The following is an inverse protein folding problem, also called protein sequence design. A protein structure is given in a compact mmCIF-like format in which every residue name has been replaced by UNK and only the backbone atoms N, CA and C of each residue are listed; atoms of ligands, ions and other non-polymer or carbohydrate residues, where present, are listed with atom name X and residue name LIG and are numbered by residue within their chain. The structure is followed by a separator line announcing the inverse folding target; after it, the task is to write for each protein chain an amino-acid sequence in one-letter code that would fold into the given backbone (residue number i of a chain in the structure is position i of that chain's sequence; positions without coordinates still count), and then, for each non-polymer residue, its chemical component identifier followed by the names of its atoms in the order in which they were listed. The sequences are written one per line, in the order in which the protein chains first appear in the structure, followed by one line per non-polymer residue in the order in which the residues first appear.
data_IF_229626271255
#
_entry.id   IF_229626271255
#
_cell.length_a   1.000
_cell.length_b   1.000
_cell.length_c   1.000
_cell.angle_alpha   90.00
_cell.angle_beta   90.00
_cell.angle_gamma   90.00
#
_symmetry.space_group_name_H-M   'P 1'
#
loop_
_entity.id
_entity.type
_entity.pdbx_description
1 polymer ?
#
# COMPACT_ATOMS: atom_id res chain seq x y z
N UNK A 1 12.45 -32.31 -2.54
CA UNK A 1 11.87 -32.74 -1.35
C UNK A 1 10.70 -32.33 -2.58
N UNK A 2 9.34 -32.41 -1.84
CA UNK A 2 7.94 -32.51 -2.55
C UNK A 2 7.53 -31.20 -1.88
N UNK A 3 7.40 -29.89 -2.72
CA UNK A 3 6.43 -28.61 -2.65
C UNK A 3 5.67 -28.47 -2.01
N UNK A 4 5.61 -27.41 -0.98
CA UNK A 4 4.69 -26.90 -0.41
C UNK A 4 3.71 -26.18 -1.18
N UNK A 5 2.51 -27.14 -1.52
CA UNK A 5 1.76 -26.28 -2.05
C UNK A 5 0.71 -25.60 -1.54
N UNK A 6 0.02 -24.82 -1.85
CA UNK A 6 -1.32 -23.54 -1.13
C UNK A 6 -2.19 -23.54 -2.27
N UNK A 7 -3.30 -23.88 -2.26
CA UNK A 7 -4.32 -23.67 -3.29
C UNK A 7 -5.72 -23.27 -2.58
N UNK A 8 -6.32 -22.21 -3.43
CA UNK A 8 -7.18 -21.58 -2.59
C UNK A 8 -7.71 -20.14 -3.27
N UNK A 9 -9.18 -19.99 -2.93
CA UNK A 9 -9.81 -18.70 -4.05
C UNK A 9 -9.64 -17.59 -3.93
N UNK A 10 -8.62 -16.83 -4.46
CA UNK A 10 -8.12 -15.61 -4.03
C UNK A 10 -9.42 -14.37 -4.51
N UNK A 11 -9.61 -13.16 -3.89
CA UNK A 11 -10.77 -12.18 -4.26
C UNK A 11 -10.62 -10.76 -4.37
N UNK A 12 -11.01 -9.87 -5.49
CA UNK A 12 -10.54 -8.76 -5.33
C UNK A 12 -9.71 -8.04 -3.87
N UNK A 13 -11.04 -8.32 -3.11
CA UNK A 13 -10.36 -8.12 -1.99
C UNK A 13 -9.42 -8.28 -1.16
N UNK A 14 -8.90 -9.15 -1.39
CA UNK A 14 -7.26 -9.47 -0.69
C UNK A 14 -6.38 -9.18 -1.55
N UNK A 15 -6.58 -8.25 -3.33
CA UNK A 15 -5.69 -7.82 -3.65
C UNK A 15 -5.56 -6.75 -3.73
N UNK A 16 -6.76 -6.10 -3.14
CA UNK A 16 -6.85 -4.72 -2.64
C UNK A 16 -6.24 -4.62 -1.65
N UNK A 17 -6.08 -5.37 -0.60
CA UNK A 17 -4.93 -5.62 0.90
C UNK A 17 -3.83 -5.85 0.31
N UNK A 18 -3.80 -6.48 -0.46
CA UNK A 18 -1.75 -6.78 -0.94
C UNK A 18 -1.69 -5.22 -1.63
N UNK A 19 -2.05 -4.83 -2.69
CA UNK A 19 -1.86 -3.16 -3.12
C UNK A 19 -2.18 -2.39 -1.81
N UNK A 20 -2.73 -2.07 -0.94
CA UNK A 20 -3.01 -1.66 0.24
C UNK A 20 -1.45 -1.25 1.44
N UNK A 21 -0.90 -2.43 1.11
CA UNK A 21 -0.33 -2.71 2.73
C UNK A 21 1.48 -2.37 1.86
N UNK A 22 1.77 -2.06 0.93
CA UNK A 22 2.55 -1.80 0.35
C UNK A 22 3.38 -0.46 0.79
N UNK A 23 4.63 -0.68 1.04
CA UNK A 23 5.17 0.49 2.04
C UNK A 23 5.47 1.74 1.22
N UNK A 24 5.40 1.57 -0.59
CA UNK A 24 5.51 2.81 -0.82
C UNK A 24 4.11 3.82 -1.11
N UNK A 25 2.88 3.16 -0.82
CA UNK A 25 1.83 3.62 -0.73
C UNK A 25 1.64 4.72 0.82
N UNK A 26 2.14 3.97 1.61
CA UNK A 26 2.02 4.40 2.57
C UNK A 26 2.88 5.67 3.00
N UNK A 27 4.57 5.42 2.37
CA UNK A 27 5.29 6.68 1.88
C UNK A 27 5.26 7.89 1.26
N UNK A 28 4.18 7.53 0.12
CA UNK A 28 3.47 8.84 -0.71
C UNK A 28 1.92 9.52 0.15
N UNK A 29 1.47 8.60 1.22
CA UNK A 29 0.59 9.27 2.10
C UNK A 29 1.10 10.29 2.71
N UNK A 30 2.12 9.95 3.18
CA UNK A 30 2.67 10.83 4.10
C UNK A 30 3.96 11.84 3.42
N UNK A 31 4.15 11.77 2.50
CA UNK A 31 4.92 13.00 2.05
C UNK A 31 4.17 13.90 1.40
N UNK A 32 3.21 13.67 0.81
CA UNK A 32 1.87 14.30 0.42
C UNK A 32 1.27 15.31 1.46
N UNK A 33 1.17 14.31 2.37
CA UNK A 33 0.60 15.44 3.96
C UNK A 33 1.56 15.94 4.42
N UNK A 34 2.54 16.04 4.58
CA UNK A 34 3.69 17.05 4.87
C UNK A 34 3.51 17.85 4.02
N UNK A 35 3.94 17.75 2.96
CA UNK A 35 3.92 18.70 1.60
C UNK A 35 2.78 19.65 1.55
N UNK A 36 1.59 19.38 1.94
CA UNK A 36 0.28 20.25 1.45
C UNK A 36 0.21 20.87 2.55
N UNK A 37 0.58 19.99 4.66
CA UNK A 37 0.64 21.28 5.88
C UNK A 37 1.80 22.14 5.35
N UNK A 38 2.96 21.92 5.23
CA UNK A 38 4.12 23.05 4.95
C UNK A 38 3.37 23.93 4.18
N UNK A 39 3.03 23.78 2.75
CA UNK A 39 2.36 24.78 2.08
C UNK A 39 1.34 25.70 2.41
N UNK A 40 0.48 25.05 3.56
CA UNK A 40 -0.57 25.40 4.00
C UNK A 40 -0.38 26.52 5.39
N UNK A 41 0.56 25.99 5.63
CA UNK A 41 1.70 26.73 6.94
C UNK A 41 2.05 27.90 6.38
N UNK A 42 2.90 28.17 5.06
CA UNK A 42 3.49 29.06 4.32
C UNK A 42 2.17 30.21 4.03
N UNK A 43 1.43 29.50 3.75
CA UNK A 43 0.18 30.59 3.24
C UNK A 43 -0.25 31.18 4.31
N UNK A 44 -0.44 30.38 5.00
CA UNK A 44 -0.97 31.00 6.77
C UNK A 44 -0.19 32.17 7.21
N UNK A 45 1.13 32.01 7.27
CA UNK A 45 2.33 33.25 7.62
C UNK A 45 2.17 34.16 6.77
N UNK A 46 1.98 34.00 5.56
CA UNK A 46 1.81 35.37 4.59
C UNK A 46 0.68 36.08 4.73
N UNK A 47 -0.38 35.29 4.51
CA UNK A 47 -1.82 35.76 4.69
C UNK A 47 -1.79 36.69 5.84
N UNK A 48 -1.45 36.17 6.96
CA UNK A 48 -1.17 36.82 8.95
C UNK A 48 -0.08 38.39 8.60
N UNK A 49 0.77 37.68 7.35
CA UNK A 49 1.72 39.06 7.63
C UNK A 49 1.12 40.43 6.74
N UNK A 50 0.20 40.01 5.51
CA UNK A 50 -0.18 40.66 4.53
C UNK A 50 -1.27 41.59 5.47
N UNK A 51 -2.16 40.96 6.50
CA UNK A 51 -3.39 41.33 7.43
C UNK A 51 -2.63 42.29 8.47
N UNK A 52 -1.54 42.05 9.05
CA UNK A 52 -0.62 43.14 9.69
C UNK A 52 -0.50 44.13 9.32
N UNK A 53 0.01 43.95 8.07
CA UNK A 53 0.79 45.25 7.65
C UNK A 53 -0.19 46.13 6.79
N UNK A 54 -1.36 45.68 6.30
CA UNK A 54 -2.67 46.45 5.69
C UNK A 54 -3.43 47.12 6.85
N UNK A 55 -3.32 46.68 8.26
CA UNK A 55 -4.18 46.86 9.42
C UNK A 55 -3.22 48.00 9.70
N UNK A 56 -2.13 47.81 9.79
CA UNK A 56 -0.87 49.22 9.85
C UNK A 56 -1.46 50.40 9.08
N UNK A 57 -1.26 50.09 7.90
CA UNK A 57 -1.37 51.23 6.77
C UNK A 57 -2.93 51.42 7.02
N UNK A 58 -3.99 51.08 7.76
CA UNK A 58 -5.01 51.83 7.54
C UNK A 58 -6.46 51.47 6.81
N UNK A 59 -6.14 50.87 5.99
CA UNK A 59 -6.81 50.59 5.31
C UNK A 59 -7.65 48.78 5.73
N UNK A 60 -8.80 48.61 5.98
CA UNK A 60 -9.49 47.60 6.77
C UNK A 60 -10.16 46.82 6.15
N UNK A 61 -9.75 46.10 4.91
CA UNK A 61 -10.71 45.23 4.15
C UNK A 61 -10.92 43.42 5.20
N UNK A 62 -11.48 43.95 6.43
CA UNK A 62 -11.96 42.99 6.95
C UNK A 62 -12.31 41.24 7.09
N UNK A 63 -13.45 41.98 5.62
CA UNK A 63 -14.42 40.89 5.32
C UNK A 63 -13.34 40.07 4.16
N UNK A 64 -12.77 40.90 3.57
CA UNK A 64 -12.03 39.88 2.04
C UNK A 64 -11.26 39.04 2.81
N UNK A 65 -10.83 39.45 4.24
CA UNK A 65 -9.31 38.50 4.87
C UNK A 65 -10.13 37.18 5.14
N UNK A 66 -11.57 37.57 5.81
CA UNK A 66 -12.39 36.54 6.59
C UNK A 66 -12.80 35.68 5.30
N UNK A 67 -13.32 36.18 4.48
CA UNK A 67 -13.32 35.56 2.93
C UNK A 67 -11.99 34.61 2.76
N UNK A 68 -10.92 34.83 2.32
CA UNK A 68 -9.67 34.44 2.39
C UNK A 68 -9.44 33.48 3.04
N UNK A 69 -9.36 33.54 4.80
CA UNK A 69 -9.29 33.00 5.59
C UNK A 69 -10.24 31.53 5.60
N UNK A 70 -11.25 31.45 4.97
CA UNK A 70 -12.17 30.40 5.09
C UNK A 70 -12.27 29.74 3.70
N UNK A 71 -11.65 30.47 2.73
CA UNK A 71 -11.82 29.47 1.64
C UNK A 71 -10.21 29.13 1.64
N UNK A 72 -9.01 29.45 2.15
CA UNK A 72 -8.15 28.43 2.59
C UNK A 72 -8.08 27.18 3.45
N UNK A 73 -9.07 27.33 4.42
CA UNK A 73 -9.76 26.27 5.12
C UNK A 73 -10.69 24.81 4.14
N UNK A 74 -11.20 26.05 3.23
CA UNK A 74 -12.25 24.75 2.32
C UNK A 74 -10.93 23.96 1.40
N UNK A 75 -10.25 24.73 0.87
CA UNK A 75 -9.01 24.33 -0.02
C UNK A 75 -8.28 23.21 1.24
N UNK A 76 -7.79 23.50 1.99
CA UNK A 76 -7.33 22.61 2.71
C UNK A 76 -7.75 20.96 2.95
N UNK A 77 -9.33 21.47 3.11
CA UNK A 77 -10.36 20.11 3.54
C UNK A 77 -10.25 19.44 2.02
N UNK A 78 -10.68 20.32 0.69
CA UNK A 78 -10.42 19.83 -0.26
C UNK A 78 -8.86 18.87 -0.69
N UNK A 79 -7.86 18.94 0.33
CA UNK A 79 -6.68 19.05 -0.53
C UNK A 79 -6.55 17.81 0.57
N UNK A 80 -7.24 17.55 1.61
CA UNK A 80 -6.82 16.34 2.71
C UNK A 80 -7.69 15.32 1.65
N UNK A 81 -8.55 15.38 1.73
CA UNK A 81 -9.89 14.23 0.67
C UNK A 81 -9.63 13.78 -0.28
N UNK A 82 -9.07 14.68 -1.35
CA UNK A 82 -9.20 14.42 -2.93
C UNK A 82 -8.15 13.42 -3.30
N UNK A 83 -7.02 13.42 -2.62
CA UNK A 83 -5.97 12.70 -3.06
C UNK A 83 -6.41 11.18 -2.34
N UNK A 84 -6.67 10.99 -1.04
CA UNK A 84 -7.09 10.30 -0.58
C UNK A 84 -7.69 8.93 -1.75
N UNK A 85 -9.13 9.94 -1.80
CA UNK A 85 -9.87 9.31 -3.33
C UNK A 85 -9.19 8.51 -4.42
N UNK A 86 -8.28 9.19 -4.98
CA UNK A 86 -7.33 9.03 -5.97
C UNK A 86 -6.72 8.07 -6.07
N UNK A 87 -5.95 8.07 -4.66
CA UNK A 87 -5.07 6.85 -4.36
C UNK A 87 -5.44 5.62 -4.33
N UNK A 88 -6.67 5.12 -3.28
CA UNK A 88 -7.43 4.72 -3.30
C UNK A 88 -8.16 3.50 -4.72
N UNK A 89 -8.33 4.72 -5.46
CA UNK A 89 -9.47 5.12 -6.65
C UNK A 89 -7.79 3.77 -7.99
N UNK A 90 -6.94 4.52 -7.48
CA UNK A 90 -5.44 3.95 -8.29
C UNK A 90 -4.84 2.54 -7.85
N UNK A 91 -5.62 2.06 -6.19
CA UNK A 91 -5.17 1.12 -5.71
C UNK A 91 -6.21 -0.21 -6.24
N UNK A 92 -7.39 0.33 -6.09
CA UNK A 92 -8.18 -0.82 -7.21
C UNK A 92 -8.26 -0.96 -8.34
N UNK A 93 -7.63 0.28 -9.04
CA UNK A 93 -7.14 -0.20 -9.99
C UNK A 93 -6.20 -1.01 -10.35
N UNK A 94 -5.41 -0.67 -9.63
CA UNK A 94 -4.43 -2.04 -10.02
C UNK A 94 -4.02 -3.39 -9.14
N UNK A 95 -4.89 -3.85 -8.15
CA UNK A 95 -5.49 -4.95 -7.39
C UNK A 95 -6.40 -5.73 -8.64
N UNK A 96 -7.17 -4.92 -9.34
CA UNK A 96 -7.84 -5.52 -10.42
C UNK A 96 -7.08 -5.73 -11.56
N UNK A 97 -6.64 -4.96 -11.71
CA UNK A 97 -5.28 -5.24 -12.76
C UNK A 97 -4.56 -6.87 -12.72
N UNK A 98 -3.64 -6.63 -10.94
CA UNK A 98 -3.18 -8.06 -10.92
C UNK A 98 -4.23 -9.43 -10.56
N UNK A 99 -5.18 -8.80 -10.25
CA UNK A 99 -6.50 -9.69 -9.96
C UNK A 99 -6.73 -10.90 -11.29
N UNK A 100 -6.62 -9.81 -12.83
CA UNK A 100 -7.02 -10.53 -13.74
C UNK A 100 -6.17 -11.02 -14.44
N UNK A 101 -4.53 -10.47 -13.87
CA UNK A 101 -3.70 -11.55 -13.95
C UNK A 101 -3.46 -12.82 -13.77
N UNK A 102 -3.37 -13.07 -12.61
CA UNK A 102 -3.87 -14.36 -12.41
C UNK A 102 -5.09 -14.85 -12.11
N UNK A 103 -6.05 -13.96 -12.08
CA UNK A 103 -7.11 -14.88 -12.25
C UNK A 103 -7.93 -15.34 -13.76
N UNK A 104 -8.10 -16.05 -14.40
CA UNK A 104 -8.56 -17.00 -15.28
C UNK A 104 -9.69 -17.34 -15.78
N UNK A 105 -10.70 -16.41 -16.06
CA UNK A 105 -11.88 -17.22 -16.33
C UNK A 105 -12.90 -16.60 -14.50
N UNK A 106 -12.05 -15.55 -13.62
CA UNK A 106 -13.29 -15.35 -13.01
C UNK A 106 -13.21 -16.05 -11.39
N UNK A 107 -12.31 -16.89 -11.56
CA UNK A 107 -12.42 -18.13 -11.06
C UNK A 107 -10.29 -18.02 -10.30
N UNK A 108 -10.37 -17.71 -9.62
CA UNK A 108 -8.53 -16.68 -9.35
C UNK A 108 -8.79 -18.74 -7.93
N UNK A 109 -8.48 -19.82 -8.47
CA UNK A 109 -7.65 -20.65 -7.62
C UNK A 109 -6.33 -20.29 -8.10
N UNK A 110 -5.78 -19.56 -6.91
CA UNK A 110 -4.57 -19.12 -7.03
C UNK A 110 -3.51 -20.74 -6.26
N UNK A 111 -2.96 -21.00 -7.50
CA UNK A 111 -1.74 -21.99 -7.03
C UNK A 111 -0.32 -21.33 -6.24
N UNK A 112 0.28 -21.48 -5.40
CA UNK A 112 1.27 -20.78 -4.93
C UNK A 112 2.41 -22.40 -4.08
N UNK A 113 3.25 -22.66 -5.22
CA UNK A 113 4.46 -24.21 -4.87
C UNK A 113 5.28 -23.22 -4.29
N UNK A 114 6.12 -23.50 -2.92
CA UNK A 114 7.40 -23.53 -2.68
C UNK A 114 8.07 -24.47 -2.63
N UNK A 115 9.20 -24.29 -3.66
CA UNK A 115 10.04 -25.53 -4.18
C UNK A 115 11.46 -24.65 -2.99
N UNK A 116 11.35 -25.64 -2.19
CA UNK A 116 12.74 -26.04 -1.48
C UNK A 116 13.87 -26.05 -1.72
N UNK A 117 14.03 -26.82 -2.32
CA UNK A 117 15.19 -27.13 -3.14
C UNK A 117 16.20 -26.32 -4.34
N UNK A 118 15.39 -25.13 -4.95
CA UNK A 118 15.58 -24.17 -5.47
C UNK A 118 15.54 -22.81 -4.64
N UNK A 119 14.78 -22.78 -3.61
CA UNK A 119 14.36 -21.69 -2.68
C UNK A 119 13.69 -20.47 -3.46
N UNK A 120 13.01 -20.80 -3.74
CA UNK A 120 11.79 -20.12 -5.12
C UNK A 120 9.97 -20.30 -4.56
N UNK A 121 9.39 -19.43 -4.86
CA UNK A 121 7.69 -19.65 -5.32
C UNK A 121 7.36 -19.80 -6.69
N UNK A 122 7.03 -20.68 -7.01
CA UNK A 122 5.89 -20.75 -8.23
C UNK A 122 4.78 -20.08 -8.07
N UNK A 123 4.19 -19.20 -8.65
CA UNK A 123 2.83 -18.32 -8.87
C UNK A 123 1.33 -18.50 -9.67
N UNK A 124 0.10 -18.68 -9.53
CA UNK A 124 -0.84 -19.03 -10.25
C UNK A 124 -0.55 -20.40 -11.34
N UNK A 125 -1.64 -20.34 -12.44
CA UNK A 125 -1.37 -21.01 -13.30
C UNK A 125 0.20 -20.91 -14.21
N UNK A 126 0.42 -19.81 -14.42
CA UNK A 126 2.03 -19.88 -15.57
C UNK A 126 2.71 -20.48 -14.58
N UNK A 127 3.26 -20.56 -13.17
CA UNK A 127 3.84 -20.84 -12.62
C UNK A 127 4.90 -20.22 -12.51
N UNK A 128 4.83 -18.90 -12.56
CA UNK A 128 5.62 -17.39 -12.67
C UNK A 128 6.88 -17.95 -11.14
N UNK A 129 8.20 -17.84 -11.89
CA UNK A 129 9.31 -18.19 -11.05
C UNK A 129 9.29 -16.69 -9.93
N UNK A 130 9.75 -16.87 -8.28
CA UNK A 130 9.54 -16.26 -7.62
C UNK A 130 10.28 -16.41 -6.80
N UNK A 131 11.70 -16.20 -6.96
CA UNK A 131 13.19 -16.76 -5.52
C UNK A 131 13.27 -15.62 -4.67
N UNK A 132 13.63 -16.44 -3.61
CA UNK A 132 13.65 -15.51 -1.84
C UNK A 132 14.77 -15.26 -2.35
N UNK A 133 15.21 -14.14 -2.10
CA UNK A 133 16.35 -13.54 -2.21
C UNK A 133 16.30 -12.46 -0.98
N UNK A 134 17.38 -11.74 -0.74
CA UNK A 134 17.28 -10.23 0.34
C UNK A 134 16.54 -9.45 0.22
N UNK A 135 16.01 -9.27 -0.86
CA UNK A 135 14.91 -8.26 -1.51
C UNK A 135 13.29 -8.76 -1.21
N UNK A 136 13.11 -9.76 -0.58
CA UNK A 136 11.82 -10.50 -0.27
C UNK A 136 11.48 -10.12 1.20
N UNK A 137 9.90 -9.51 1.14
CA UNK A 137 9.37 -8.91 2.71
C UNK A 137 8.25 -9.69 2.53
N UNK A 138 8.35 -10.07 3.51
CA UNK A 138 6.71 -10.99 4.14
C UNK A 138 5.75 -9.61 5.12
N UNK A 139 4.49 -9.29 5.20
CA UNK A 139 3.64 -8.65 5.62
C UNK A 139 2.49 -9.38 6.55
N UNK A 140 2.79 -9.82 7.32
CA UNK A 140 1.67 -10.66 8.49
C UNK A 140 0.54 -10.13 8.56
N UNK A 141 -0.44 -10.75 8.17
CA UNK A 141 -2.29 -9.35 8.15
C UNK A 141 -2.79 -10.21 9.38
N UNK A 142 -4.10 -9.89 9.75
CA UNK A 142 -5.01 -10.91 10.32
C UNK A 142 -5.58 -12.07 9.63
N UNK A 143 -5.51 -11.87 8.73
CA UNK A 143 -6.21 -13.15 7.72
C UNK A 143 -5.11 -13.62 6.51
N UNK A 144 -3.92 -12.87 6.12
CA UNK A 144 -3.03 -13.21 5.08
C UNK A 144 -1.63 -13.38 5.27
N UNK A 145 -0.98 -13.71 5.11
CA UNK A 145 0.22 -13.53 4.56
C UNK A 145 1.03 -12.61 3.31
N UNK A 146 1.00 -11.63 3.23
CA UNK A 146 1.36 -10.47 2.32
C UNK A 146 3.17 -11.04 1.66
N UNK A 147 3.45 -10.91 0.54
CA UNK A 147 4.73 -11.42 -0.04
C UNK A 147 4.93 -10.43 -1.05
N UNK A 148 6.13 -9.53 -0.70
CA UNK A 148 6.52 -8.67 -1.69
C UNK A 148 8.09 -8.75 -1.95
N UNK A 149 8.45 -8.69 -3.21
CA UNK A 149 9.87 -9.33 -3.87
C UNK A 149 10.08 -7.44 -4.58
N UNK A 150 10.88 -7.17 -4.34
CA UNK A 150 11.56 -5.66 -4.24
C UNK A 150 13.18 -5.35 -5.25
N UNK A 151 13.60 -6.47 -5.93
CA UNK A 151 14.38 -6.49 -6.78
C UNK A 151 14.40 -5.84 -7.91
N UNK A 152 13.32 -5.60 -8.22
CA UNK A 152 12.93 -5.41 -9.71
C UNK A 152 12.27 -4.39 -10.48
N UNK A 153 12.55 -3.98 -11.86
CA UNK A 153 11.26 -2.83 -12.20
C UNK A 153 9.66 -3.29 -12.17
N UNK A 154 9.66 -5.10 -12.05
CA UNK A 154 8.37 -5.32 -11.81
C UNK A 154 8.67 -6.55 -10.84
N UNK A 155 8.24 -5.13 -9.57
CA UNK A 155 7.89 -6.07 -8.45
C UNK A 155 7.05 -6.98 -8.52
N UNK A 156 7.31 -8.38 -8.03
CA UNK A 156 6.45 -9.76 -7.87
C UNK A 156 5.79 -9.22 -6.14
N UNK A 157 4.91 -9.34 -6.49
CA UNK A 157 3.56 -9.72 -5.47
C UNK A 157 2.54 -11.09 -5.53
N UNK A 158 2.26 -11.39 -3.98
CA UNK A 158 0.90 -12.41 -4.33
C UNK A 158 0.89 -12.34 -1.99
N UNK A 159 -0.18 -13.24 -2.37
CA UNK A 159 -1.18 -13.43 -0.84
C UNK A 159 -0.98 -15.19 -0.46
N UNK A 160 -0.75 -15.36 0.47
CA UNK A 160 -1.02 -16.31 1.15
C UNK A 160 -1.85 -16.35 2.12
N UNK A 161 -3.23 -16.88 2.31
CA UNK A 161 -4.81 -17.35 3.13
C UNK A 161 -4.26 -18.05 4.79
N UNK A 162 -4.35 -17.35 5.70
CA UNK A 162 -3.74 -17.95 6.98
C UNK A 162 -4.75 -19.24 7.55
N UNK A 163 -5.47 -19.30 6.69
CA UNK A 163 -7.17 -20.14 7.15
C UNK A 163 -6.27 -21.67 5.81
N UNK A 164 -5.20 -21.21 5.28
CA UNK A 164 -5.48 -22.71 4.18
C UNK A 164 -4.27 -23.41 4.61
N UNK A 165 -4.19 -24.28 5.39
CA UNK A 165 -2.83 -25.22 5.54
C UNK A 165 -2.30 -24.99 6.50
N UNK A 166 -2.97 -24.58 7.99
CA UNK A 166 -2.06 -23.69 8.81
C UNK A 166 -0.51 -23.93 9.26
N UNK A 167 -1.05 -25.48 9.36
CA UNK A 167 0.46 -25.94 9.44
C UNK A 167 1.61 -25.79 8.61
N UNK A 168 1.35 -26.07 7.49
CA UNK A 168 2.38 -25.98 6.38
C UNK A 168 2.83 -24.71 6.16
N UNK A 169 1.80 -23.37 6.40
CA UNK A 169 2.32 -22.05 6.17
C UNK A 169 3.20 -21.96 8.29
N UNK A 170 2.63 -22.51 8.91
CA UNK A 170 3.74 -22.14 10.38
C UNK A 170 5.35 -22.48 10.15
N UNK A 171 5.12 -23.65 8.94
CA UNK A 171 6.83 -24.19 8.67
C UNK A 171 7.55 -23.28 7.43
N UNK A 172 6.49 -23.24 6.98
CA UNK A 172 7.04 -22.12 5.80
C UNK A 172 7.54 -21.05 6.11
N UNK A 173 6.55 -20.01 7.04
CA UNK A 173 7.60 -18.76 7.68
C UNK A 173 8.75 -19.21 8.40
N UNK A 174 8.26 -19.84 9.07
CA UNK A 174 9.46 -20.24 10.38
C UNK A 174 10.89 -20.53 9.65
N UNK A 175 10.96 -21.46 8.23
CA UNK A 175 11.96 -21.20 7.21
C UNK A 175 12.22 -20.02 6.96
N UNK A 176 11.46 -19.53 6.43
CA UNK A 176 11.70 -17.98 5.92
C UNK A 176 12.42 -16.95 6.76
N UNK A 177 11.89 -17.05 7.84
CA UNK A 177 13.03 -16.43 9.22
C UNK A 177 14.22 -17.00 9.10
N UNK A 178 14.75 -18.27 9.11
CA UNK A 178 16.08 -18.55 9.59
C UNK A 178 16.78 -18.57 8.49
N UNK A 179 16.37 -18.05 7.16
CA UNK A 179 16.86 -17.86 6.17
C UNK A 179 16.86 -16.53 6.29
N UNK A 180 16.86 -15.39 7.06
CA UNK A 180 17.01 -14.08 7.23
C UNK A 180 15.65 -13.14 6.23
N UNK A 181 14.57 -13.78 6.07
CA UNK A 181 13.56 -12.77 5.15
C UNK A 181 12.68 -12.28 6.49
N UNK A 182 12.72 -10.99 6.18
CA UNK A 182 12.16 -9.95 6.99
C UNK A 182 10.46 -10.19 7.02
N UNK A 183 9.88 -10.83 8.22
CA UNK A 183 8.42 -10.64 8.17
C UNK A 183 8.07 -9.91 9.58
N UNK A 184 7.32 -9.48 8.69
CA UNK A 184 6.54 -7.61 9.82
C UNK A 184 5.18 -8.07 10.05
N UNK A 185 4.85 -8.16 11.54
CA UNK A 185 3.57 -7.97 11.51
C UNK A 185 2.68 -6.84 11.39
N UNK A 186 1.61 -6.46 11.03
CA UNK A 186 0.46 -5.53 10.39
C UNK A 186 -0.73 -6.34 11.14
N UNK A 187 -1.06 -7.57 11.61
CA UNK A 187 -2.59 -7.67 12.20
C UNK A 187 -3.09 -6.28 13.17
N UNK A 188 -2.77 -5.77 13.61
CA UNK A 188 -2.70 -4.24 14.13
C UNK A 188 -3.57 -3.20 13.34
#
# INVERSE_FOLDING_TARGET
MNPIKFEFQAKEKDYIKLIKYLPVNRLLYRLQFILITLATLVFLCYAVYIIARDFIEGDNPFIVYSILILFTFILWFINLWIPRKIINFRIKQKALQIFNRYSHNGVSDELVEYHQDQNLFLIGKAKKEVPVDQYFDIYETKDHYLFYRNKEKIAERFLIPKDVNPDHLKVLISRLKSQGVKVTDRSR
#
